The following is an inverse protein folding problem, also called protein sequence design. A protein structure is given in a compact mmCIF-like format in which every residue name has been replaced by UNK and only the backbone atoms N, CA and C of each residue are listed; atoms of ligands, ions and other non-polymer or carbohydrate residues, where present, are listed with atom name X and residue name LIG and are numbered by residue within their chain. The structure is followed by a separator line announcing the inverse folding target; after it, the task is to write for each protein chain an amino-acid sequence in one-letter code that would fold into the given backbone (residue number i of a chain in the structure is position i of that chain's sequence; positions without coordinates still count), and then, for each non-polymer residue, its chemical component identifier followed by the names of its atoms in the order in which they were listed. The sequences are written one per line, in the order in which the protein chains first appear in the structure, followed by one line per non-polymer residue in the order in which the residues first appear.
data_IF_222827276900
#
_entry.id   IF_222827276900
#
_cell.length_a   1.000
_cell.length_b   1.000
_cell.length_c   1.000
_cell.angle_alpha   90.00
_cell.angle_beta   90.00
_cell.angle_gamma   90.00
#
_symmetry.space_group_name_H-M   'P 1'
#
loop_
_entity.id
_entity.type
_entity.pdbx_description
1 polymer ?
#
# COMPACT_ATOMS: atom_id res chain seq x y z
N UNK A 1 21.22 -28.02 -13.35
CA UNK A 1 20.43 -27.97 -11.66
C UNK A 1 21.08 -26.71 -10.98
N UNK A 2 21.85 -25.62 -11.36
CA UNK A 2 22.03 -24.77 -10.60
C UNK A 2 20.81 -23.75 -10.19
N UNK A 3 19.87 -23.58 -10.63
CA UNK A 3 18.62 -23.10 -10.07
C UNK A 3 17.73 -23.48 -8.87
N UNK A 4 17.73 -24.74 -9.21
CA UNK A 4 17.15 -25.66 -7.74
C UNK A 4 17.72 -25.44 -6.85
N UNK A 5 19.27 -25.23 -6.72
CA UNK A 5 20.36 -25.33 -5.64
C UNK A 5 19.77 -23.29 -4.75
N UNK A 6 19.92 -22.62 -6.14
CA UNK A 6 19.69 -20.97 -5.57
C UNK A 6 18.14 -20.84 -4.97
N UNK A 7 17.48 -21.61 -5.49
CA UNK A 7 16.02 -21.58 -4.67
C UNK A 7 15.78 -22.19 -3.35
N UNK A 8 16.32 -23.07 -3.30
CA UNK A 8 16.56 -24.18 -2.09
C UNK A 8 17.46 -23.51 -1.16
N UNK A 9 18.47 -22.62 -1.13
CA UNK A 9 19.13 -21.72 -0.28
C UNK A 9 18.65 -20.46 0.19
N UNK A 10 18.05 -20.09 -0.80
CA UNK A 10 16.57 -18.88 -0.49
C UNK A 10 15.52 -19.13 0.61
N UNK A 11 14.93 -20.83 0.06
CA UNK A 11 13.94 -21.25 1.18
C UNK A 11 14.73 -21.14 2.54
N UNK A 12 15.68 -21.63 2.50
CA UNK A 12 16.61 -22.23 3.71
C UNK A 12 16.78 -20.86 4.54
N UNK A 13 17.02 -20.13 3.70
CA UNK A 13 17.55 -18.30 4.74
C UNK A 13 16.24 -17.80 5.04
N UNK A 14 14.65 -17.92 4.19
CA UNK A 14 13.57 -17.42 5.11
C UNK A 14 12.87 -18.38 6.05
N UNK A 15 13.70 -19.84 6.12
CA UNK A 15 12.75 -20.65 7.30
C UNK A 15 12.91 -20.26 8.17
N UNK A 16 13.73 -19.63 9.25
CA UNK A 16 14.30 -18.93 10.49
C UNK A 16 13.49 -18.43 11.05
N UNK A 17 12.44 -17.00 10.03
CA UNK A 17 11.91 -15.96 10.10
C UNK A 17 10.03 -16.32 10.35
N UNK A 18 10.07 -17.92 9.37
CA UNK A 18 8.72 -18.45 9.71
C UNK A 18 8.93 -19.38 10.74
N UNK A 19 10.35 -20.17 11.30
CA UNK A 19 10.35 -20.98 12.36
C UNK A 19 9.97 -20.16 13.83
N UNK A 20 10.18 -18.94 13.81
CA UNK A 20 9.49 -17.87 15.15
C UNK A 20 7.71 -18.35 15.22
N UNK A 21 6.97 -17.65 13.99
CA UNK A 21 5.96 -17.85 13.99
C UNK A 21 5.32 -19.81 13.95
N UNK A 22 6.26 -20.48 13.54
CA UNK A 22 5.79 -21.63 13.28
C UNK A 22 5.67 -22.18 14.87
N UNK A 23 6.76 -22.12 15.71
CA UNK A 23 7.03 -22.30 17.12
C UNK A 23 6.25 -21.63 18.04
N UNK A 24 5.84 -20.23 17.38
CA UNK A 24 4.72 -19.81 18.34
C UNK A 24 3.12 -20.58 18.37
N UNK A 25 3.06 -21.27 17.23
CA UNK A 25 1.84 -22.11 16.80
C UNK A 25 1.54 -23.02 17.52
N UNK A 26 3.16 -24.06 17.33
CA UNK A 26 3.00 -25.22 17.73
C UNK A 26 2.74 -25.12 19.41
N UNK A 27 3.43 -23.41 20.22
CA UNK A 27 3.19 -23.50 21.70
C UNK A 27 1.17 -23.49 21.58
N UNK A 28 1.27 -22.60 20.91
CA UNK A 28 -0.51 -22.50 21.16
C UNK A 28 -1.36 -23.79 21.47
N UNK A 29 -0.96 -24.85 20.15
CA UNK A 29 -1.16 -26.09 19.73
C UNK A 29 -1.04 -26.83 20.73
N UNK A 30 -0.37 -26.90 21.50
CA UNK A 30 0.53 -27.71 22.67
C UNK A 30 -0.51 -27.29 24.00
N UNK A 31 -0.68 -25.98 24.32
CA UNK A 31 -1.80 -25.14 25.35
C UNK A 31 -3.00 -26.42 24.92
N UNK A 32 -3.25 -25.78 23.58
CA UNK A 32 -5.03 -26.21 23.62
C UNK A 32 -5.60 -27.86 23.04
N UNK A 33 -4.16 -28.39 23.28
CA UNK A 33 -3.87 -30.20 23.48
C UNK A 33 -4.35 -30.26 24.55
N UNK A 34 -3.15 -30.25 25.65
CA UNK A 34 -3.47 -30.11 27.07
C UNK A 34 -4.70 -29.80 27.30
N UNK A 35 -5.07 -28.88 27.23
CA UNK A 35 -6.78 -28.27 27.80
C UNK A 35 -7.99 -29.50 27.01
N UNK A 36 -7.88 -30.09 25.60
CA UNK A 36 -8.64 -30.82 24.85
C UNK A 36 -8.35 -32.43 25.82
N UNK A 37 -7.15 -32.59 25.69
CA UNK A 37 -7.47 -34.06 26.80
C UNK A 37 -7.87 -33.71 28.12
N UNK A 38 -7.63 -33.10 28.93
CA UNK A 38 -8.38 -32.36 29.88
C UNK A 38 -10.10 -32.37 29.79
N UNK A 39 -10.63 -31.80 29.11
CA UNK A 39 -11.98 -31.43 29.02
C UNK A 39 -12.41 -32.60 28.12
N UNK A 40 -12.33 -33.37 27.32
CA UNK A 40 -12.74 -34.21 26.31
C UNK A 40 -12.12 -35.78 26.09
N UNK A 41 -10.97 -36.44 26.77
CA UNK A 41 -10.82 -38.00 26.71
C UNK A 41 -11.70 -38.57 27.00
N UNK A 42 -12.51 -38.31 28.22
CA UNK A 42 -13.47 -39.05 28.45
C UNK A 42 -14.86 -39.33 27.80
N UNK A 43 -14.77 -38.71 26.28
CA UNK A 43 -16.13 -38.19 25.30
C UNK A 43 -15.63 -38.82 24.59
N UNK A 44 -13.74 -38.14 23.69
CA UNK A 44 -14.24 -38.41 22.13
C UNK A 44 -12.55 -38.93 22.32
N UNK A 45 -11.98 -39.92 22.97
CA UNK A 45 -11.00 -40.65 23.48
C UNK A 45 -10.17 -41.05 21.73
N UNK A 46 -10.82 -40.87 20.45
CA UNK A 46 -10.38 -41.05 19.53
C UNK A 46 -9.57 -40.20 18.83
N UNK A 47 -10.09 -38.55 19.45
CA UNK A 47 -9.20 -37.33 19.14
C UNK A 47 -8.77 -36.58 20.51
N UNK A 48 -9.19 -36.89 21.54
CA UNK A 48 -8.18 -36.79 22.80
C UNK A 48 -8.03 -37.51 23.86
N UNK A 49 -7.50 -39.16 24.02
CA UNK A 49 -7.36 -39.77 24.45
C UNK A 49 -6.22 -39.52 25.03
N UNK A 50 -4.99 -39.28 24.12
CA UNK A 50 -3.68 -38.82 24.63
C UNK A 50 -2.85 -37.56 24.18
N UNK A 51 -1.91 -37.32 24.73
CA UNK A 51 -1.53 -35.55 24.41
C UNK A 51 -0.68 -35.82 22.71
N UNK A 52 -0.26 -37.08 22.09
CA UNK A 52 0.30 -37.30 21.11
C UNK A 52 -0.80 -36.97 19.95
N UNK A 53 -2.26 -37.63 20.48
CA UNK A 53 -3.60 -38.11 19.37
C UNK A 53 -3.82 -36.54 19.51
N UNK A 54 -3.95 -35.66 20.74
CA UNK A 54 -5.11 -34.81 20.44
C UNK A 54 -3.89 -34.02 19.82
N UNK A 55 -2.55 -33.46 19.83
CA UNK A 55 -1.94 -32.80 18.76
C UNK A 55 -2.18 -33.09 17.25
N UNK A 56 -2.31 -34.40 17.13
CA UNK A 56 -2.43 -34.84 15.83
C UNK A 56 -3.78 -34.19 15.07
N UNK A 57 -5.28 -34.56 16.21
CA UNK A 57 -6.12 -33.74 15.73
C UNK A 57 -6.46 -32.21 15.78
N UNK A 58 -5.80 -31.82 16.80
CA UNK A 58 -5.23 -29.93 16.35
C UNK A 58 -4.26 -29.77 15.27
N UNK A 59 -3.60 -30.22 14.90
CA UNK A 59 -2.61 -30.15 13.54
C UNK A 59 -3.50 -30.55 12.14
N UNK A 60 -4.79 -31.35 12.30
CA UNK A 60 -6.16 -31.45 10.69
C UNK A 60 -6.51 -30.76 11.16
N UNK A 61 -7.27 -30.13 12.53
CA UNK A 61 -7.97 -28.52 12.70
C UNK A 61 -7.07 -27.01 11.96
N UNK A 62 -6.02 -26.89 12.58
CA UNK A 62 -5.26 -26.01 11.89
C UNK A 62 -4.90 -25.99 10.33
N UNK A 63 -4.97 -26.53 9.85
CA UNK A 63 -4.93 -27.25 7.71
C UNK A 63 -6.40 -26.66 7.85
N UNK A 64 -7.46 -26.63 8.58
CA UNK A 64 -8.87 -25.56 8.32
C UNK A 64 -9.29 -27.42 7.81
N UNK A 65 -8.94 -28.52 7.14
CA UNK A 65 -9.00 -29.80 6.54
C UNK A 65 -10.07 -31.24 7.62
N UNK A 66 -10.40 -31.57 7.30
CA UNK A 66 -11.00 -32.54 8.17
C UNK A 66 -11.60 -32.05 9.53
N UNK A 67 -11.20 -31.15 9.99
CA UNK A 67 -11.95 -30.79 11.48
C UNK A 67 -13.67 -31.12 11.59
N UNK A 68 -14.42 -30.92 10.48
CA UNK A 68 -16.09 -31.11 10.46
C UNK A 68 -15.80 -32.43 11.00
N UNK A 69 -15.00 -33.64 10.52
CA UNK A 69 -15.90 -35.13 10.59
C UNK A 69 -15.55 -35.31 12.13
N UNK A 70 -14.08 -34.52 12.64
CA UNK A 70 -13.71 -34.59 14.16
C UNK A 70 -15.28 -34.04 15.26
N UNK A 71 -15.45 -33.03 14.75
CA UNK A 71 -16.37 -32.26 15.42
C UNK A 71 -17.75 -32.96 15.08
N UNK A 72 -18.36 -33.94 14.33
CA UNK A 72 -19.21 -34.46 13.83
C UNK A 72 -19.52 -36.24 15.23
N UNK A 73 -18.40 -35.99 15.31
CA UNK A 73 -18.02 -37.44 16.88
C UNK A 73 -18.23 -36.59 18.24
N UNK A 74 -18.02 -35.24 18.24
CA UNK A 74 -18.52 -34.47 19.26
C UNK A 74 -19.73 -34.37 19.39
N UNK A 75 -20.94 -34.72 18.37
CA UNK A 75 -22.01 -34.73 18.46
C UNK A 75 -22.87 -35.51 18.47
N UNK A 76 -21.86 -36.94 18.39
CA UNK A 76 -22.66 -38.41 18.75
C UNK A 76 -22.51 -39.12 19.90
N UNK A 77 -21.23 -37.89 20.97
CA UNK A 77 -21.25 -38.57 22.03
C UNK A 77 -22.14 -37.82 23.47
N UNK A 78 -22.81 -36.58 22.76
CA UNK A 78 -23.48 -36.26 23.69
C UNK A 78 -24.18 -34.52 23.55
N UNK A 79 -25.39 -34.25 23.94
CA UNK A 79 -25.88 -32.70 23.57
C UNK A 79 -25.06 -31.65 24.56
N UNK A 80 -24.97 -31.82 25.84
CA UNK A 80 -24.45 -30.76 27.03
C UNK A 80 -22.86 -30.59 26.34
N UNK A 81 -22.33 -31.67 25.93
CA UNK A 81 -20.69 -31.64 25.66
C UNK A 81 -20.41 -30.43 24.49
N UNK A 82 -21.37 -30.29 23.15
CA UNK A 82 -21.43 -30.12 22.14
C UNK A 82 -21.01 -28.32 22.34
N UNK A 83 -22.01 -27.42 23.27
CA UNK A 83 -21.56 -26.37 23.06
C UNK A 83 -20.05 -26.10 23.87
N UNK A 84 -19.78 -26.67 24.56
CA UNK A 84 -18.10 -26.71 24.86
C UNK A 84 -17.46 -26.67 23.71
N UNK A 85 -17.60 -27.89 23.16
CA UNK A 85 -16.63 -28.42 21.97
C UNK A 85 -16.90 -27.07 20.57
N UNK A 86 -17.93 -26.29 20.32
CA UNK A 86 -18.34 -26.00 19.66
C UNK A 86 -17.30 -24.31 19.58
N UNK A 87 -17.47 -24.14 21.05
CA UNK A 87 -16.71 -22.74 21.02
C UNK A 87 -15.18 -23.29 21.56
N UNK A 88 -14.95 -24.30 21.77
CA UNK A 88 -13.29 -24.59 21.84
C UNK A 88 -12.78 -24.68 20.76
N UNK A 89 -13.67 -25.46 19.64
CA UNK A 89 -13.26 -25.51 18.19
C UNK A 89 -13.36 -24.14 17.56
N UNK A 90 -14.33 -23.05 18.23
CA UNK A 90 -14.57 -22.18 16.95
C UNK A 90 -13.05 -20.98 17.52
N UNK A 91 -12.95 -20.37 18.88
CA UNK A 91 -11.77 -20.05 18.85
C UNK A 91 -10.04 -20.70 18.31
N UNK A 92 -10.08 -22.13 18.15
CA UNK A 92 -9.05 -22.62 18.43
C UNK A 92 -9.16 -22.19 16.61
N UNK A 93 -10.08 -22.49 15.73
CA UNK A 93 -9.69 -22.36 14.09
C UNK A 93 -9.85 -20.83 13.88
N UNK A 94 -10.52 -20.34 14.47
CA UNK A 94 -10.35 -19.00 14.37
C UNK A 94 -9.11 -18.26 14.67
N UNK A 95 -8.67 -18.59 15.45
CA UNK A 95 -6.88 -18.13 16.06
C UNK A 95 -5.87 -18.66 15.33
N UNK A 96 -6.34 -20.33 14.99
CA UNK A 96 -5.17 -20.63 13.94
C UNK A 96 -5.37 -20.07 12.55
N UNK A 97 -6.47 -19.75 12.48
CA UNK A 97 -6.76 -19.05 10.39
C UNK A 97 -6.06 -17.90 10.39
N UNK A 98 -6.04 -16.97 11.88
CA UNK A 98 -5.25 -15.74 11.84
C UNK A 98 -3.80 -16.19 11.75
N UNK A 99 -3.17 -16.91 12.86
CA UNK A 99 -1.98 -17.25 12.13
C UNK A 99 -1.51 -17.79 11.27
N UNK A 100 -1.64 -18.96 10.37
CA UNK A 100 -1.55 -19.62 9.20
C UNK A 100 -1.92 -18.31 8.37
N UNK A 101 -2.80 -17.20 8.23
CA UNK A 101 -3.12 -16.39 7.39
C UNK A 101 -1.33 -15.65 7.60
N UNK A 102 -1.44 -14.94 8.67
CA UNK A 102 0.11 -14.23 9.06
C UNK A 102 1.39 -14.67 8.45
N UNK A 103 1.50 -16.46 8.66
CA UNK A 103 2.44 -17.44 8.07
C UNK A 103 2.58 -17.03 6.66
N UNK A 104 1.29 -17.29 5.92
CA UNK A 104 1.40 -17.05 4.39
C UNK A 104 1.62 -15.41 3.71
N UNK A 105 0.92 -14.73 4.86
CA UNK A 105 1.72 -13.23 4.52
C UNK A 105 3.27 -12.90 4.87
N UNK A 106 3.62 -13.76 5.71
CA UNK A 106 5.29 -13.82 5.99
C UNK A 106 5.86 -14.45 4.58
N UNK A 107 5.38 -15.54 4.00
CA UNK A 107 5.89 -16.23 3.25
C UNK A 107 6.12 -15.42 1.40
N UNK A 108 5.03 -14.53 1.67
CA UNK A 108 4.28 -14.25 0.13
C UNK A 108 4.74 -12.66 0.22
N UNK A 109 5.39 -12.23 1.34
CA UNK A 109 6.24 -10.46 1.64
C UNK A 109 7.62 -11.49 1.18
N UNK A 110 8.16 -12.48 1.72
CA UNK A 110 9.32 -12.95 1.60
C UNK A 110 9.68 -12.98 0.12
N UNK A 111 8.87 -13.71 -0.47
CA UNK A 111 8.62 -14.11 -1.82
C UNK A 111 8.64 -12.89 -3.21
N UNK A 112 8.38 -11.87 -2.44
CA UNK A 112 8.13 -10.89 -3.30
C UNK A 112 9.51 -10.31 -3.13
N UNK A 113 10.34 -10.15 -1.74
CA UNK A 113 11.42 -9.44 -1.34
C UNK A 113 12.49 -9.91 -2.33
N UNK A 114 12.46 -11.44 -2.00
CA UNK A 114 13.25 -11.84 -2.88
C UNK A 114 12.96 -11.43 -4.74
N UNK A 115 12.02 -11.41 -4.97
CA UNK A 115 11.91 -11.31 -6.77
C UNK A 115 12.53 -9.83 -6.66
N UNK A 116 12.10 -8.56 -5.78
CA UNK A 116 12.89 -7.24 -5.94
C UNK A 116 13.95 -7.36 -5.96
N UNK A 117 14.65 -8.56 -5.41
CA UNK A 117 15.84 -8.02 -5.17
C UNK A 117 17.15 -8.55 -6.87
N UNK A 118 16.35 -9.92 -7.59
CA UNK A 118 16.41 -10.04 -8.61
C UNK A 118 16.56 -8.92 -9.48
N UNK A 119 15.57 -7.85 -9.60
CA UNK A 119 15.24 -7.33 -10.39
C UNK A 119 16.27 -5.62 -10.29
N UNK A 120 16.87 -5.59 -8.81
CA UNK A 120 17.75 -4.36 -8.54
C UNK A 120 19.44 -4.61 -8.97
N UNK A 121 19.39 -6.23 -8.78
CA UNK A 121 20.90 -6.51 -9.28
C UNK A 121 21.28 -6.54 -10.91
N UNK A 122 19.49 -6.62 -11.51
CA UNK A 122 19.78 -6.45 -12.83
C UNK A 122 19.72 -5.34 -13.27
N UNK A 123 19.11 -4.48 -12.58
CA UNK A 123 19.05 -3.40 -13.36
C UNK A 123 21.03 -2.28 -12.62
N UNK A 124 21.73 -2.63 -11.52
CA UNK A 124 22.86 -2.34 -11.33
C UNK A 124 23.85 -2.78 -12.31
N UNK A 125 23.72 -3.96 -12.53
CA UNK A 125 24.66 -4.41 -13.63
C UNK A 125 24.61 -4.05 -14.78
N UNK A 126 23.31 -3.15 -15.37
CA UNK A 126 23.18 -2.44 -16.59
C UNK A 126 24.08 -0.80 -16.58
N UNK A 127 23.83 -0.51 -15.67
CA UNK A 127 24.50 1.09 -15.08
C UNK A 127 25.73 0.99 -14.87
N UNK A 128 26.48 -0.02 -14.21
CA UNK A 128 27.80 -0.41 -14.55
C UNK A 128 28.57 -0.81 -15.96
N UNK A 129 27.86 -1.19 -16.91
CA UNK A 129 28.09 -1.58 -18.11
C UNK A 129 27.97 -0.32 -18.93
N UNK A 130 27.24 0.61 -18.26
CA UNK A 130 27.76 2.23 -19.58
C UNK A 130 28.74 2.93 -18.84
N UNK A 131 29.48 2.64 -18.36
CA UNK A 131 30.33 3.48 -17.68
C UNK A 131 31.94 2.97 -18.04
N UNK A 132 32.08 2.01 -18.85
CA UNK A 132 33.40 1.82 -19.08
C UNK A 132 33.58 1.88 -20.87
N UNK A 133 33.82 3.06 -20.95
CA UNK A 133 34.42 3.66 -22.42
C UNK A 133 35.38 4.64 -22.32
N UNK A 134 36.46 5.31 -21.48
CA UNK A 134 37.25 5.84 -21.97
C UNK A 134 38.02 5.46 -22.68
N UNK A 135 38.51 5.86 -24.00
CA UNK A 135 39.38 6.02 -24.46
C UNK A 135 40.71 6.04 -24.16
N UNK A 136 41.89 4.80 -23.74
CA UNK A 136 43.02 4.51 -23.47
C UNK A 136 43.42 4.65 -24.58
N UNK A 137 44.85 5.06 -24.38
CA UNK A 137 45.86 5.73 -25.49
C UNK A 137 46.50 4.57 -26.05
N UNK A 138 46.61 4.04 -27.36
CA UNK A 138 48.25 4.14 -27.56
C UNK A 138 48.58 2.49 -27.38
N UNK A 139 47.72 1.32 -28.27
CA UNK A 139 48.54 0.04 -28.14
C UNK A 139 48.75 -0.06 -30.02
N UNK A 140 50.00 0.43 -30.59
CA UNK A 140 49.85 -0.26 -32.18
C UNK A 140 49.32 -1.72 -32.25
N UNK A 141 48.48 -1.86 -32.44
CA UNK A 141 47.75 -3.69 -32.51
C UNK A 141 48.57 -4.11 -34.06
N UNK A 142 49.82 -4.44 -34.20
CA UNK A 142 50.32 -5.32 -35.23
C UNK A 142 49.57 -6.65 -35.64
N UNK A 143 48.76 -6.85 -36.22
CA UNK A 143 48.53 -7.88 -36.77
C UNK A 143 47.72 -8.79 -36.39
N UNK A 144 46.48 -8.82 -35.49
CA UNK A 144 46.21 -9.43 -34.81
C UNK A 144 45.48 -10.41 -35.92
N UNK A 145 45.66 -11.34 -37.00
CA UNK A 145 45.11 -12.21 -37.55
C UNK A 145 43.51 -12.66 -37.36
N UNK A 146 42.65 -12.52 -38.01
CA UNK A 146 41.34 -13.06 -37.32
C UNK A 146 41.19 -14.70 -37.74
N UNK A 147 41.51 -15.47 -36.44
CA UNK A 147 41.27 -16.80 -36.83
C UNK A 147 39.76 -17.20 -36.86
N UNK A 148 39.41 -18.24 -38.00
CA UNK A 148 37.92 -18.43 -38.12
C UNK A 148 38.23 -19.32 -37.14
N UNK A 149 36.76 -19.48 -36.56
CA UNK A 149 36.06 -20.25 -35.10
C UNK A 149 37.03 -21.57 -35.33
N UNK A 150 36.45 -22.22 -36.62
CA UNK A 150 36.29 -23.66 -37.08
C UNK A 150 38.21 -24.37 -36.81
N UNK A 151 39.30 -23.22 -37.19
CA UNK A 151 40.59 -23.13 -37.60
C UNK A 151 40.90 -23.58 -35.79
N UNK A 152 40.11 -23.04 -34.60
CA UNK A 152 40.57 -23.12 -33.47
C UNK A 152 40.33 -24.65 -32.94
N UNK A 153 38.83 -24.79 -33.29
CA UNK A 153 38.31 -25.69 -32.87
C UNK A 153 38.99 -27.24 -33.55
N UNK A 154 39.79 -26.98 -34.60
CA UNK A 154 40.75 -27.68 -35.33
C UNK A 154 41.91 -28.13 -34.83
N UNK A 155 42.54 -27.00 -33.86
CA UNK A 155 43.84 -27.13 -33.66
C UNK A 155 43.72 -27.69 -31.72
N UNK A 156 42.41 -27.26 -31.01
CA UNK A 156 42.39 -27.57 -29.87
C UNK A 156 41.90 -29.13 -29.68
N UNK A 157 43.02 -30.00 -29.17
CA UNK A 157 42.53 -31.34 -28.73
C UNK A 157 41.16 -31.75 -27.99
N UNK A 158 40.79 -30.86 -27.06
CA UNK A 158 39.68 -30.58 -26.00
C UNK A 158 38.51 -31.06 -27.13
N UNK A 159 38.25 -30.70 -27.96
CA UNK A 159 36.96 -30.24 -28.55
C UNK A 159 36.64 -31.66 -29.25
N UNK A 160 37.20 -32.54 -29.00
CA UNK A 160 36.85 -33.72 -29.85
C UNK A 160 35.55 -34.63 -29.12
N UNK A 161 35.48 -34.31 -27.88
CA UNK A 161 34.44 -34.72 -27.34
C UNK A 161 33.08 -34.07 -26.61
N UNK A 162 33.27 -32.91 -27.29
CA UNK A 162 32.62 -31.74 -26.91
C UNK A 162 31.54 -31.45 -28.22
N UNK A 163 30.30 -31.61 -28.19
CA UNK A 163 29.44 -30.87 -29.60
C UNK A 163 28.96 -29.41 -28.97
N UNK A 164 29.36 -28.52 -30.07
CA UNK A 164 29.56 -27.53 -30.24
C UNK A 164 28.24 -27.17 -29.69
N UNK A 165 27.74 -25.91 -28.86
CA UNK A 165 26.31 -25.97 -28.71
C UNK A 165 25.03 -25.12 -30.15
N UNK A 166 25.07 -25.51 -30.62
CA UNK A 166 24.07 -25.11 -31.87
C UNK A 166 22.49 -25.45 -31.40
N UNK A 167 22.85 -24.25 -30.47
CA UNK A 167 21.78 -23.97 -29.85
C UNK A 167 20.77 -22.54 -30.47
N UNK A 168 21.69 -22.00 -31.09
CA UNK A 168 20.77 -21.32 -32.05
C UNK A 168 19.54 -21.35 -32.87
N UNK A 169 18.50 -21.49 -32.31
CA UNK A 169 17.34 -21.50 -33.25
C UNK A 169 17.21 -20.20 -33.59
N UNK A 170 18.08 -20.35 -34.76
CA UNK A 170 18.12 -18.96 -35.71
C UNK A 170 17.77 -18.82 -37.24
N UNK A 171 18.09 -20.03 -37.35
CA UNK A 171 18.08 -20.50 -38.68
C UNK A 171 16.78 -19.99 -39.48
N UNK A 172 15.85 -19.30 -39.06
CA UNK A 172 14.95 -18.59 -39.50
C UNK A 172 14.14 -17.27 -39.17
N UNK A 173 15.36 -16.48 -38.78
CA UNK A 173 15.64 -15.37 -38.45
C UNK A 173 16.13 -14.49 -39.31
N UNK A 174 15.17 -14.20 -40.80
CA UNK A 174 15.74 -13.11 -41.45
C UNK A 174 15.96 -12.02 -41.00
N UNK A 175 16.49 -11.10 -41.54
CA UNK A 175 16.77 -9.61 -40.80
C UNK A 175 15.90 -9.13 -41.26
N UNK A 176 14.48 -9.24 -41.96
CA UNK A 176 13.14 -8.43 -41.87
C UNK A 176 12.43 -8.70 -40.76
N UNK A 177 12.61 -9.92 -40.47
CA UNK A 177 12.00 -10.37 -39.31
C UNK A 177 12.46 -10.07 -37.64
N UNK A 178 14.07 -9.76 -37.40
CA UNK A 178 14.68 -9.31 -36.61
C UNK A 178 14.20 -7.42 -36.20
N UNK A 179 14.21 -6.77 -37.70
CA UNK A 179 13.61 -5.23 -37.79
C UNK A 179 12.51 -5.37 -36.88
N UNK A 180 11.83 -5.91 -36.93
CA UNK A 180 10.38 -6.26 -36.43
C UNK A 180 9.95 -6.88 -35.27
N UNK A 181 10.53 -7.50 -34.47
CA UNK A 181 11.09 -7.91 -33.11
C UNK A 181 11.79 -7.03 -33.03
N UNK A 182 12.67 -5.92 -33.30
CA UNK A 182 13.58 -5.18 -31.85
C UNK A 182 12.25 -3.26 -32.28
N UNK A 183 11.76 -3.34 -33.19
CA UNK A 183 10.59 -2.16 -33.17
C UNK A 183 9.38 -2.86 -32.01
N UNK A 184 9.10 -4.06 -32.12
CA UNK A 184 7.98 -4.29 -31.10
C UNK A 184 8.64 -4.30 -29.91
N UNK A 185 9.83 -4.18 -29.41
CA UNK A 185 10.54 -4.74 -28.18
C UNK A 185 10.51 -2.78 -27.72
N UNK A 186 11.24 -2.08 -29.23
CA UNK A 186 10.78 -0.45 -28.72
C UNK A 186 9.62 -0.19 -28.49
N UNK A 187 8.65 -0.64 -28.61
CA UNK A 187 7.32 -0.56 -28.92
C UNK A 187 6.95 -0.19 -26.96
N UNK A 188 7.24 -2.00 -26.73
CA UNK A 188 7.08 -2.24 -25.40
C UNK A 188 7.68 -1.64 -24.01
N UNK A 189 9.07 -1.23 -24.76
CA UNK A 189 9.79 -0.50 -23.48
C UNK A 189 9.00 0.85 -23.52
N UNK A 190 8.39 1.54 -24.34
CA UNK A 190 8.17 3.03 -24.99
C UNK A 190 6.56 2.50 -24.02
N UNK A 191 5.67 1.96 -24.37
CA UNK A 191 5.16 1.70 -23.52
C UNK A 191 4.69 1.81 -21.73
N UNK A 192 5.72 0.82 -21.66
CA UNK A 192 6.29 0.67 -20.16
C UNK A 192 6.88 1.74 -19.52
N UNK A 193 7.55 2.58 -20.10
CA UNK A 193 7.79 3.95 -19.33
C UNK A 193 6.55 4.81 -19.31
N UNK A 194 5.47 4.94 -19.90
CA UNK A 194 4.59 6.13 -20.25
C UNK A 194 3.67 5.13 -19.16
N UNK A 195 3.38 3.95 -19.02
CA UNK A 195 2.95 3.83 -17.66
C UNK A 195 3.07 4.07 -16.65
N UNK A 196 4.97 4.06 -16.38
CA UNK A 196 5.15 4.41 -15.27
C UNK A 196 4.83 6.06 -14.93
N UNK A 197 5.28 6.70 -15.88
CA UNK A 197 4.84 8.13 -15.70
C UNK A 197 3.59 8.56 -15.48
N UNK A 198 2.75 7.73 -16.08
CA UNK A 198 1.25 7.81 -15.48
C UNK A 198 0.87 7.32 -13.87
N UNK A 199 1.16 6.39 -13.47
CA UNK A 199 1.42 5.71 -12.09
C UNK A 199 1.74 7.16 -10.88
N UNK A 200 3.15 7.24 -11.67
CA UNK A 200 3.69 8.65 -10.76
C UNK A 200 2.58 9.46 -10.63
N UNK A 201 1.77 10.03 -11.77
CA UNK A 201 1.11 11.44 -11.85
C UNK A 201 -0.04 11.11 -10.75
N UNK A 202 -0.75 9.65 -11.36
CA UNK A 202 -1.90 9.17 -10.58
C UNK A 202 -1.54 9.10 -8.79
N UNK A 203 -0.05 8.82 -8.41
CA UNK A 203 0.06 8.43 -7.20
C UNK A 203 -0.06 10.26 -6.38
N UNK A 204 0.72 11.55 -7.16
CA UNK A 204 0.63 12.35 -6.64
C UNK A 204 -0.77 12.84 -6.67
N UNK A 205 -1.89 12.68 -7.62
CA UNK A 205 -3.23 13.04 -7.61
C UNK A 205 -3.72 12.46 -6.35
N UNK A 206 -3.84 11.23 -6.25
CA UNK A 206 -3.87 10.45 -4.77
C UNK A 206 -3.07 11.02 -3.58
N UNK A 207 -1.90 11.35 -3.58
CA UNK A 207 -1.68 12.16 -2.34
C UNK A 207 -2.26 13.77 -2.09
N UNK A 208 -2.15 14.14 -3.25
CA UNK A 208 -2.92 15.17 -3.31
C UNK A 208 -4.07 15.67 -2.85
N UNK A 209 -5.07 14.39 -2.83
CA UNK A 209 -6.59 14.49 -2.73
C UNK A 209 -6.94 14.50 -1.14
N UNK A 210 -5.62 13.09 -1.03
CA UNK A 210 -5.79 12.97 0.79
C UNK A 210 -5.28 13.71 1.53
N UNK A 211 -4.31 15.09 0.91
CA UNK A 211 -4.20 15.97 1.85
C UNK A 211 -5.16 16.88 2.15
N UNK A 212 -6.23 16.78 1.47
CA UNK A 212 -7.59 17.45 1.71
C UNK A 212 -7.98 17.54 2.66
N UNK A 213 -8.14 16.72 4.11
CA UNK A 213 -8.74 16.98 4.85
C UNK A 213 -8.15 17.80 6.48
N UNK A 214 -7.65 18.73 5.98
CA UNK A 214 -7.44 20.19 6.47
C UNK A 214 -8.02 21.55 6.11
N UNK A 215 -8.15 21.76 4.61
CA UNK A 215 -9.06 22.86 4.77
C UNK A 215 -10.58 22.81 5.31
N UNK A 216 -11.32 21.73 5.53
CA UNK A 216 -12.57 21.69 6.26
C UNK A 216 -12.53 22.38 7.46
N UNK A 217 -11.73 21.75 8.37
CA UNK A 217 -11.70 21.82 9.55
C UNK A 217 -11.12 23.30 9.82
N UNK A 218 -10.34 23.70 9.01
CA UNK A 218 -9.69 25.18 9.43
C UNK A 218 -11.38 25.76 9.08
N UNK A 219 -12.13 25.88 7.97
CA UNK A 219 -13.05 26.66 7.34
C UNK A 219 -13.98 26.29 8.32
N UNK A 220 -14.58 25.56 9.03
CA UNK A 220 -15.74 24.84 10.04
C UNK A 220 -15.02 25.44 11.67
N UNK A 221 -13.71 25.84 12.01
CA UNK A 221 -13.09 26.59 12.35
C UNK A 221 -13.36 28.09 12.90
N UNK A 222 -13.44 28.65 12.14
CA UNK A 222 -13.68 29.88 11.35
C UNK A 222 -14.78 30.20 11.75
N UNK A 223 -16.13 29.83 10.25
CA UNK A 223 -17.50 29.57 10.75
C UNK A 223 -17.97 29.49 12.17
N UNK A 224 -17.42 28.61 13.17
CA UNK A 224 -17.44 28.28 14.31
C UNK A 224 -17.45 30.09 15.27
N UNK A 225 -16.16 30.88 15.10
CA UNK A 225 -15.46 31.74 15.82
C UNK A 225 -16.47 33.13 15.35
N UNK A 226 -16.68 32.82 13.84
CA UNK A 226 -17.71 33.83 13.69
C UNK A 226 -19.38 33.94 14.34
N UNK A 227 -19.74 32.77 13.97
CA UNK A 227 -21.14 32.35 14.33
C UNK A 227 -20.68 32.88 16.11
N UNK A 228 -20.17 32.29 16.92
CA UNK A 228 -19.99 32.57 18.38
C UNK A 228 -19.62 34.14 18.87
N UNK A 229 -18.84 34.98 17.95
CA UNK A 229 -18.68 36.34 17.74
C UNK A 229 -20.35 37.18 17.48
N UNK A 230 -20.89 36.58 16.55
CA UNK A 230 -22.20 36.93 16.04
C UNK A 230 -23.49 36.58 17.33
N UNK A 231 -23.00 35.81 18.32
CA UNK A 231 -23.70 35.24 18.90
C UNK A 231 -23.88 36.22 20.18
N UNK A 232 -22.57 36.50 20.92
CA UNK A 232 -22.19 37.04 21.85
C UNK A 232 -22.66 38.86 21.51
N UNK A 233 -22.90 38.93 20.07
CA UNK A 233 -23.09 40.47 20.04
C UNK A 233 -24.07 40.74 20.14
N UNK A 234 -24.85 40.36 19.80
CA UNK A 234 -26.40 40.06 19.56
C UNK A 234 -27.38 39.59 21.01
N UNK A 235 -26.45 38.86 22.10
CA UNK A 235 -26.63 38.89 23.61
C UNK A 235 -26.19 39.84 24.00
N UNK A 236 -25.22 40.35 24.22
CA UNK A 236 -24.64 41.61 24.55
C UNK A 236 -25.93 43.03 24.22
N UNK A 237 -26.16 43.16 22.98
CA UNK A 237 -26.97 44.18 22.51
C UNK A 237 -28.25 43.70 23.09
N UNK A 238 -29.06 42.50 23.43
CA UNK A 238 -30.05 42.45 23.84
C UNK A 238 -29.77 42.50 25.46
N UNK A 239 -28.86 42.45 26.18
CA UNK A 239 -28.81 42.72 27.34
C UNK A 239 -28.16 44.42 27.94
N UNK A 240 -27.78 44.82 26.74
CA UNK A 240 -27.39 46.40 27.05
C UNK A 240 -28.94 47.13 26.92
N UNK A 241 -29.50 46.62 26.19
CA UNK A 241 -31.07 47.09 25.59
C UNK A 241 -32.02 46.70 26.77
N UNK A 242 -32.29 45.77 27.78
CA UNK A 242 -32.92 45.37 28.28
C UNK A 242 -31.96 46.16 29.95
N UNK A 243 -30.97 46.54 29.92
CA UNK A 243 -30.51 47.23 30.70
C UNK A 243 -30.33 48.48 31.02
N UNK A 244 -31.02 48.97 30.20
CA UNK A 244 -31.40 50.84 30.18
C UNK A 244 -30.34 51.33 30.15
N UNK A 245 -29.49 51.50 30.02
CA UNK A 245 -27.86 52.16 29.85
C UNK A 245 -27.42 52.41 28.26
N UNK A 246 -28.08 53.65 27.88
CA UNK A 246 -28.09 54.35 26.26
C UNK A 246 -27.26 54.97 26.81
N UNK A 247 -25.91 54.77 26.17
CA UNK A 247 -24.57 56.49 27.00
C UNK A 247 -23.12 55.75 26.63
N UNK A 248 -22.93 56.56 25.50
CA UNK A 248 -21.79 57.09 25.14
C UNK A 248 -21.03 55.75 24.02
N UNK A 249 -20.50 56.15 22.75
CA UNK A 249 -20.17 55.53 21.50
C UNK A 249 -18.47 55.14 22.35
N UNK A 250 -17.99 55.99 23.24
CA UNK A 250 -16.82 55.34 23.82
C UNK A 250 -17.03 53.66 24.38
N UNK A 251 -18.00 53.60 25.41
CA UNK A 251 -17.81 52.47 25.89
C UNK A 251 -17.88 51.10 24.80
N UNK A 252 -18.83 51.43 23.71
CA UNK A 252 -18.39 50.25 22.70
C UNK A 252 -17.72 50.56 21.67
N UNK A 253 -16.22 51.66 21.93
CA UNK A 253 -15.19 51.26 21.59
C UNK A 253 -14.32 50.21 22.82
N UNK A 254 -14.51 50.75 23.63
CA UNK A 254 -13.38 49.84 25.33
C UNK A 254 -14.28 48.44 25.04
N UNK A 255 -15.13 48.35 24.65
CA UNK A 255 -15.59 46.92 24.46
C UNK A 255 -15.23 45.89 23.35
N UNK A 256 -14.98 46.99 21.93
CA UNK A 256 -14.52 46.15 20.80
C UNK A 256 -12.83 46.11 21.32
N UNK A 257 -11.89 46.85 21.64
CA UNK A 257 -10.84 47.41 22.00
C UNK A 257 -10.30 46.08 22.87
N UNK A 258 -10.75 45.53 24.16
CA UNK A 258 -10.59 44.52 25.17
C UNK A 258 -11.49 43.03 24.26
N UNK A 259 -12.17 43.19 23.31
CA UNK A 259 -12.30 42.23 22.53
C UNK A 259 -11.24 41.77 21.10
N UNK A 260 -10.08 42.12 21.55
CA UNK A 260 -8.93 42.25 20.91
C UNK A 260 -9.37 41.77 19.57
N UNK A 261 -9.94 42.62 18.85
CA UNK A 261 -10.32 42.54 17.43
C UNK A 261 -9.44 43.87 16.52
N UNK A 262 -8.63 44.35 17.19
CA UNK A 262 -7.72 45.35 16.28
C UNK A 262 -6.44 45.12 17.33
N UNK A 263 -5.27 43.63 16.73
CA UNK A 263 -4.65 43.97 17.11
C UNK A 263 -3.79 44.43 15.62
N UNK A 264 -3.20 45.75 15.83
CA UNK A 264 -2.36 46.36 15.21
C UNK A 264 -1.05 46.00 14.55
N UNK A 265 -0.65 44.58 13.92
CA UNK A 265 0.63 43.90 13.62
C UNK A 265 0.24 43.09 12.58
N UNK A 266 -0.35 43.63 11.26
CA UNK A 266 0.71 42.80 9.99
C UNK A 266 0.08 44.02 8.87
N UNK A 267 1.03 44.26 7.70
CA UNK A 267 0.76 44.76 6.39
C UNK A 267 0.05 44.21 5.94
N UNK A 268 -0.94 44.79 5.08
CA UNK A 268 -1.43 44.12 3.81
C UNK A 268 -2.42 45.31 3.53
N UNK A 269 -2.97 46.61 2.88
CA UNK A 269 -3.61 47.72 2.68
C UNK A 269 -4.83 47.05 1.14
N UNK A 270 -3.97 45.66 0.76
CA UNK A 270 -4.40 45.08 -0.88
C UNK A 270 -5.88 44.11 -0.72
N UNK A 271 -6.17 43.72 0.20
CA UNK A 271 -7.22 43.01 0.42
C UNK A 271 -8.60 43.51 1.06
N UNK A 272 -8.70 44.13 1.95
CA UNK A 272 -9.99 45.49 1.62
C UNK A 272 -10.11 46.21 0.28
N UNK A 273 -9.83 46.14 -0.27
CA UNK A 273 -10.06 47.37 -0.94
C UNK A 273 -10.36 46.03 -2.81
N UNK A 274 -10.22 45.04 -2.76
CA UNK A 274 -10.45 44.10 -3.52
C UNK A 274 -11.90 43.63 -3.51
N UNK A 275 -12.52 43.89 -1.94
CA UNK A 275 -13.79 43.37 -1.62
C UNK A 275 -15.14 43.92 -1.92
N UNK A 276 -14.63 45.63 -1.66
CA UNK A 276 -15.34 46.44 -2.03
C UNK A 276 -15.58 46.94 -3.20
N UNK A 277 -14.60 46.65 -4.29
CA UNK A 277 -14.61 46.76 -5.52
C UNK A 277 -15.75 45.61 -6.39
N UNK A 278 -15.69 43.92 -5.69
CA UNK A 278 -16.07 43.28 -6.28
C UNK A 278 -17.79 43.54 -5.52
N UNK A 279 -18.39 44.13 -4.40
CA UNK A 279 -19.76 44.24 -4.11
C UNK A 279 -20.31 45.69 -4.75
N UNK A 280 -19.23 46.36 -4.85
CA UNK A 280 -20.06 47.54 -5.99
C UNK A 280 -20.46 47.33 -7.14
N UNK A 281 -19.54 46.35 -7.87
CA UNK A 281 -19.62 45.63 -9.24
C UNK A 281 -21.14 44.66 -9.18
N UNK A 282 -20.97 43.85 -8.17
CA UNK A 282 -22.64 42.66 -8.07
C UNK A 282 -23.93 44.12 -7.79
N UNK A 283 -23.79 45.12 -7.14
CA UNK A 283 -25.21 45.79 -6.87
C UNK A 283 -25.45 46.93 -8.16
N UNK A 284 -24.19 47.56 -9.17
CA UNK A 284 -24.70 47.68 -10.01
C UNK A 284 -25.45 47.02 -11.24
N UNK A 285 -24.46 45.60 -11.39
CA UNK A 285 -25.58 44.70 -12.51
C UNK A 285 -26.91 43.98 -11.90
N UNK A 286 -27.22 44.17 -10.47
CA UNK A 286 -28.73 43.93 -10.16
C UNK A 286 -29.40 45.15 -10.35
N UNK A 287 -29.46 46.37 -10.50
CA UNK A 287 -29.85 47.38 -10.64
C UNK A 287 -30.59 47.49 -12.48
N UNK A 288 -29.46 47.08 -13.27
CA UNK A 288 -30.03 46.90 -14.63
C UNK A 288 -30.78 46.33 -15.09
N UNK A 289 -31.57 45.20 -14.22
CA UNK A 289 -31.90 43.66 -14.56
C UNK A 289 -33.40 44.39 -14.23
N UNK A 290 -34.22 45.15 -13.08
CA UNK A 290 -34.91 45.00 -13.01
C UNK A 290 -35.73 46.71 -13.20
N UNK A 291 -35.17 47.21 -13.96
CA UNK A 291 -36.23 48.57 -14.77
C UNK A 291 -36.59 48.14 -16.53
N UNK A 292 -36.54 46.92 -16.38
CA UNK A 292 -37.02 46.81 -18.14
C UNK A 292 -38.49 45.82 -17.86
N UNK A 293 -39.12 45.65 -17.41
CA UNK A 293 -40.34 44.83 -17.13
C UNK A 293 -41.41 45.71 -16.17
N UNK A 294 -42.11 46.49 -16.62
CA UNK A 294 -43.58 46.96 -16.53
C UNK A 294 -44.06 47.21 -17.81
N UNK A 295 -45.44 47.06 -17.67
CA UNK A 295 -46.01 46.56 -19.08
C UNK A 295 -47.17 47.92 -19.39
N UNK A 296 -47.29 48.37 -20.24
CA UNK A 296 -48.27 49.52 -20.63
C UNK A 296 -49.40 49.25 -21.80
N UNK A 297 -50.52 48.75 -21.42
CA UNK A 297 -51.78 48.37 -22.01
C UNK A 297 -52.22 49.95 -22.74
N UNK A 298 -52.27 49.81 -23.86
CA UNK A 298 -53.79 50.38 -24.57
C UNK A 298 -53.53 49.95 -25.84
#
# INVERSE_FOLDING_TARGET
MQGVAVMLHVIMQSLPDLANIFLLLLIIMMVFAVFGVNLFSASVPSAFGDLTVALYTLFICITQDGWMTIYKEFQQSGATLLYGASLYFFIFLTLGAFIFGNLFGAVVTTNLEMCMAELDETKSGNDNALALNQPEDGVSITDTRMVHCEEVVARTSMTKRQKPWKGSCLENLRVDTFEDLTLVLSAMQKNMKEYKEIRQELEKIVEAVHSLPFNREQENAVLMRDHNAATMTDSFLKNEVATGRTGDMLSTLIALEKAHVIDSGTDSPAVFQRGLRHEAMRRMSMDSTNSSAVPHSS
#
